data_IF_969675203186
#
_entry.id   IF_969675203186
#
_cell.length_a   1.000
_cell.length_b   1.000
_cell.length_c   1.000
_cell.angle_alpha   90.00
_cell.angle_beta   90.00
_cell.angle_gamma   90.00
#
_symmetry.space_group_name_H-M   'P 1'
#
loop_
_entity.id
_entity.type
_entity.pdbx_description
1 polymer ?
#
# COMPACT_ATOMS: atom_id res chain seq x y z
N UNK A 1 -10.28 7.72 -7.54
CA UNK A 1 -9.97 6.99 -6.63
C UNK A 1 -8.89 6.98 -5.57
N UNK A 2 -9.16 7.26 -4.69
CA UNK A 2 -8.19 7.27 -3.10
C UNK A 2 -7.66 6.46 -2.24
N UNK A 3 -6.92 5.96 -1.69
CA UNK A 3 -6.80 4.75 -0.67
C UNK A 3 -6.54 5.92 0.67
N UNK A 4 -7.13 5.35 1.65
CA UNK A 4 -6.87 6.10 3.00
C UNK A 4 -6.40 4.90 4.28
N UNK A 5 -5.57 5.54 5.13
CA UNK A 5 -5.68 4.55 6.56
C UNK A 5 -6.71 4.67 7.76
N UNK A 6 -7.43 4.08 8.24
CA UNK A 6 -8.26 4.07 8.94
C UNK A 6 -7.93 3.26 10.52
N UNK A 7 -7.28 4.10 11.16
CA UNK A 7 -7.05 3.74 12.62
C UNK A 7 -8.18 3.02 13.07
N UNK A 8 -7.80 1.81 13.91
CA UNK A 8 -9.14 1.01 14.30
C UNK A 8 -8.93 0.68 15.91
N UNK A 9 -8.32 1.73 16.50
CA UNK A 9 -8.21 2.12 18.03
C UNK A 9 -9.43 2.05 18.89
N UNK A 10 -10.59 2.48 18.59
CA UNK A 10 -11.49 2.72 19.21
C UNK A 10 -12.92 3.35 18.61
N UNK A 11 -13.56 3.18 17.04
CA UNK A 11 -14.25 3.58 16.23
C UNK A 11 -14.51 2.54 15.40
N UNK A 12 -15.74 2.19 15.52
CA UNK A 12 -16.81 0.98 14.84
C UNK A 12 -16.64 1.02 13.74
N UNK A 13 -15.88 2.25 12.74
CA UNK A 13 -16.10 2.59 11.54
C UNK A 13 -16.06 1.26 10.62
N UNK A 14 -15.70 -0.05 10.77
CA UNK A 14 -15.10 -1.27 10.57
C UNK A 14 -14.86 -2.39 11.46
N UNK A 15 -15.61 -3.47 11.12
CA UNK A 15 -15.70 -4.69 12.41
C UNK A 15 -14.44 -5.25 11.76
N UNK A 16 -13.61 -6.00 12.53
CA UNK A 16 -12.83 -6.77 12.79
C UNK A 16 -11.42 -5.93 13.76
N UNK A 17 -10.14 -6.70 13.96
CA UNK A 17 -9.38 -6.58 14.96
C UNK A 17 -7.96 -6.75 14.55
N UNK A 18 -7.59 -5.69 13.05
CA UNK A 18 -6.71 -5.18 12.51
C UNK A 18 -6.61 -4.45 13.08
N UNK A 19 -5.05 -3.82 13.67
CA UNK A 19 -5.32 -2.14 14.12
C UNK A 19 -5.27 -1.63 13.20
N UNK A 20 -5.13 -1.28 11.99
CA UNK A 20 -6.04 -0.32 10.75
C UNK A 20 -6.38 -1.19 9.82
N UNK A 21 -6.78 -0.56 8.80
CA UNK A 21 -7.22 -0.98 7.69
C UNK A 21 -6.83 0.26 6.70
N UNK A 22 -6.47 -0.27 5.52
CA UNK A 22 -6.24 0.64 3.80
C UNK A 22 -7.90 0.30 3.28
N UNK A 23 -8.52 1.89 3.35
CA UNK A 23 -9.66 1.61 2.63
C UNK A 23 -9.91 2.63 1.30
N UNK A 24 -10.56 2.36 0.69
CA UNK A 24 -11.08 2.77 -0.83
C UNK A 24 -11.88 3.62 -0.69
N UNK A 25 -11.64 5.03 -1.16
CA UNK A 25 -12.89 6.08 -1.56
C UNK A 25 -12.71 6.63 -2.99
N UNK A 26 -13.92 6.70 -2.93
CA UNK A 26 -14.82 6.84 -4.74
C UNK A 26 -15.00 8.67 -4.88
N UNK A 27 -14.40 9.11 -5.66
CA UNK A 27 -15.06 11.05 -5.91
C UNK A 27 -14.82 10.99 -7.40
N UNK A 28 -16.00 11.37 -7.69
CA UNK A 28 -16.05 12.15 -9.56
C UNK A 28 -15.64 13.36 -9.67
N UNK A 29 -14.73 14.05 -9.11
CA UNK A 29 -14.34 15.52 -9.06
C UNK A 29 -13.24 15.54 -8.71
N UNK A 30 -12.66 14.62 -7.36
CA UNK A 30 -11.17 14.66 -7.07
C UNK A 30 -11.24 15.64 -5.47
N UNK A 31 -12.10 15.98 -5.31
CA UNK A 31 -12.77 16.82 -4.11
C UNK A 31 -13.75 16.34 -3.14
N UNK A 32 -14.77 15.38 -3.88
CA UNK A 32 -15.80 15.08 -2.87
C UNK A 32 -15.57 13.90 -2.97
N UNK A 33 -15.21 13.41 -2.34
CA UNK A 33 -15.42 11.48 -1.57
C UNK A 33 -16.63 10.75 -1.00
N UNK A 34 -16.82 10.09 -1.30
CA UNK A 34 -17.66 8.96 -0.50
C UNK A 34 -17.53 8.95 0.76
N UNK A 35 -19.08 9.13 1.73
CA UNK A 35 -19.06 9.10 3.26
C UNK A 35 -17.91 7.94 3.95
N UNK A 36 -17.25 8.04 5.02
CA UNK A 36 -16.52 6.93 5.53
C UNK A 36 -17.33 5.56 5.39
N UNK A 37 -18.40 5.93 5.50
CA UNK A 37 -19.34 4.41 5.46
C UNK A 37 -19.60 3.82 4.28
N UNK A 38 -19.10 4.46 3.36
CA UNK A 38 -19.39 4.12 1.95
C UNK A 38 -18.13 3.48 1.57
N UNK A 39 -17.13 3.16 2.44
CA UNK A 39 -15.78 2.79 2.27
C UNK A 39 -15.60 1.53 2.05
N UNK A 40 -14.84 1.25 0.89
CA UNK A 40 -14.73 -0.60 1.00
C UNK A 40 -13.27 -0.68 1.88
N UNK A 41 -13.01 -1.45 2.68
CA UNK A 41 -11.58 -1.92 3.07
C UNK A 41 -10.98 -2.82 2.10
N UNK A 42 -9.88 -2.78 1.61
CA UNK A 42 -9.04 -2.76 0.88
C UNK A 42 -9.01 -4.54 1.14
N UNK A 43 -8.52 -5.74 0.33
CA UNK A 43 -8.59 -6.87 0.70
C UNK A 43 -6.74 -7.01 0.28
N UNK A 44 -6.10 -6.77 1.50
CA UNK A 44 -4.55 -8.22 1.23
C UNK A 44 -5.10 -9.61 0.91
N UNK A 45 -4.77 -9.46 -0.49
CA UNK A 45 -4.93 -11.37 -0.55
C UNK A 45 -3.43 -12.20 0.17
N UNK A 46 -2.40 -11.38 0.65
CA UNK A 46 -1.26 -11.60 1.41
C UNK A 46 -1.02 -10.62 2.13
N UNK A 47 -0.55 -11.10 3.58
CA UNK A 47 0.05 -10.19 4.68
C UNK A 47 1.44 -10.44 4.94
N UNK A 48 2.66 -10.12 3.87
CA UNK A 48 3.72 -10.47 4.32
C UNK A 48 4.53 -10.14 5.56
N UNK A 49 4.11 -8.73 6.28
CA UNK A 49 4.40 -8.04 7.02
C UNK A 49 4.38 -8.87 8.89
N UNK A 50 3.25 -9.78 8.65
CA UNK A 50 3.50 -10.28 9.41
C UNK A 50 3.83 -11.54 10.49
N UNK A 51 5.08 -12.50 9.14
CA UNK A 51 5.69 -13.41 9.19
C UNK A 51 7.02 -12.36 10.05
N UNK A 52 6.70 -11.12 9.91
CA UNK A 52 8.12 -10.03 10.58
C UNK A 52 7.17 -9.48 11.71
N UNK A 53 6.67 -9.49 12.21
CA UNK A 53 5.65 -9.39 13.59
C UNK A 53 4.54 -9.90 13.38
N UNK A 54 3.57 -10.21 14.28
CA UNK A 54 2.60 -10.40 14.68
C UNK A 54 1.58 -9.51 14.97
N UNK A 55 1.57 -8.17 15.28
CA UNK A 55 0.91 -6.66 15.58
C UNK A 55 1.55 -5.78 14.33
N UNK A 56 2.34 -6.09 13.40
CA UNK A 56 2.42 -5.33 11.73
C UNK A 56 1.04 -4.96 11.62
N UNK A 57 0.96 -3.68 11.02
CA UNK A 57 -0.63 -3.16 10.58
C UNK A 57 0.27 -2.21 9.75
N UNK A 58 -0.71 -1.42 8.17
CA UNK A 58 -0.46 -0.20 7.55
C UNK A 58 -0.22 0.78 8.15
N UNK A 59 0.87 1.63 8.52
CA UNK A 59 0.80 3.32 8.86
C UNK A 59 0.95 3.88 7.76
N UNK A 60 1.30 4.29 7.12
CA UNK A 60 1.16 5.02 6.11
C UNK A 60 1.48 4.25 4.63
N UNK A 61 0.41 4.99 3.13
CA UNK A 61 0.18 4.48 1.99
C UNK A 61 0.91 5.60 1.21
N UNK A 62 0.80 5.20 -0.21
CA UNK A 62 0.70 6.25 -1.24
C UNK A 62 0.29 4.86 -2.44
N UNK A 63 -0.51 5.60 -3.20
CA UNK A 63 -0.93 5.37 -4.12
C UNK A 63 -0.99 5.82 -5.77
N UNK A 64 -0.58 4.97 -6.52
CA UNK A 64 -0.26 4.98 -8.02
C UNK A 64 -0.86 4.22 -8.73
N UNK A 65 -1.41 4.44 -10.17
CA UNK A 65 -1.94 3.89 -11.28
C UNK A 65 -0.97 3.63 -12.33
N UNK A 66 -0.66 2.69 -12.92
CA UNK A 66 0.22 2.64 -14.09
C UNK A 66 -0.69 1.61 -14.99
N UNK A 67 -0.41 1.53 -16.23
CA UNK A 67 -0.30 0.73 -16.96
C UNK A 67 -2.23 -1.02 -16.82
N UNK A 68 -2.99 0.08 -16.31
CA UNK A 68 -3.95 -0.96 -16.39
C UNK A 68 -3.99 -1.55 -14.61
N UNK A 69 -3.33 -1.30 -13.72
CA UNK A 69 -3.17 -1.58 -11.77
C UNK A 69 -2.31 -0.45 -11.41
N UNK A 70 -3.09 -0.84 -10.19
CA UNK A 70 -3.02 0.02 -8.93
C UNK A 70 -2.20 -0.44 -8.27
N UNK A 71 -1.36 0.86 -7.42
CA UNK A 71 -0.23 -0.06 -7.45
C UNK A 71 -0.36 0.84 -5.30
N UNK A 72 0.15 0.15 -4.43
CA UNK A 72 0.81 0.83 -3.54
C UNK A 72 1.50 0.75 -2.63
N UNK A 73 2.51 1.80 -2.29
CA UNK A 73 3.70 1.73 -1.37
C UNK A 73 3.20 1.90 0.14
N UNK A 74 3.87 0.85 1.01
CA UNK A 74 2.77 0.40 2.18
C UNK A 74 3.93 0.40 3.08
N UNK A 75 3.87 1.11 3.95
CA UNK A 75 4.46 1.59 5.39
C UNK A 75 4.04 0.94 6.78
N UNK A 76 4.71 -0.08 7.15
CA UNK A 76 3.79 -1.47 7.70
C UNK A 76 4.71 -1.16 9.24
N UNK A 77 4.60 -1.35 10.36
CA UNK A 77 4.78 -1.37 12.33
C UNK A 77 3.53 -1.73 12.74
N UNK A 78 3.80 -1.62 13.80
CA UNK A 78 2.68 -1.07 15.40
C UNK A 78 2.52 0.02 15.46
N UNK A 79 1.43 -0.17 14.53
CA UNK A 79 0.91 1.31 14.32
C UNK A 79 0.21 2.03 15.93
N UNK A 80 -0.38 0.87 17.06
CA UNK A 80 -0.53 1.59 18.64
C UNK A 80 0.80 2.25 19.07
N UNK A 81 1.76 1.56 18.33
CA UNK A 81 2.91 2.71 18.97
C UNK A 81 3.18 3.84 17.62
N UNK A 82 2.48 4.11 16.76
CA UNK A 82 2.77 5.36 16.50
C UNK A 82 4.03 4.74 15.14
N UNK A 83 4.41 3.43 14.72
CA UNK A 83 5.99 3.59 14.32
C UNK A 83 5.14 2.84 12.70
N UNK A 84 6.61 2.56 11.93
CA UNK A 84 6.76 1.81 10.99
C UNK A 84 8.06 1.25 11.21
N UNK A 85 8.55 0.44 10.65
CA UNK A 85 9.89 -0.41 10.24
C UNK A 85 9.78 -0.84 9.33
N UNK A 86 8.86 -1.49 8.37
CA UNK A 86 8.93 -2.53 6.62
C UNK A 86 8.14 -1.61 5.35
N UNK A 87 9.13 -1.62 4.74
CA UNK A 87 7.77 -0.58 3.65
C UNK A 87 8.15 -1.71 2.00
N UNK A 88 6.42 -1.83 1.92
CA UNK A 88 6.04 -3.21 0.91
C UNK A 88 5.79 -2.17 -0.23
N UNK A 89 5.85 -3.06 -1.37
CA UNK A 89 4.97 -3.03 -2.51
C UNK A 89 3.91 -3.86 -2.81
N UNK A 90 2.76 -3.49 -3.10
CA UNK A 90 1.32 -4.10 -3.30
C UNK A 90 1.08 -3.59 -4.49
N UNK A 91 0.00 -4.51 -5.61
CA UNK A 91 -0.36 -4.26 -6.78
C UNK A 91 -1.63 -4.95 -6.64
N UNK A 92 -2.30 -4.53 -7.75
CA UNK A 92 -4.21 -5.16 -8.20
C UNK A 92 -4.66 -4.24 -9.21
N UNK A 93 -5.36 -5.22 -9.53
CA UNK A 93 -6.45 -5.14 -11.18
C UNK A 93 -7.44 -4.10 -11.00
N UNK A 94 -8.08 -4.35 -9.80
CA UNK A 94 -9.40 -3.79 -9.66
C UNK A 94 -9.66 -2.69 -8.29
N UNK A 95 -8.38 -2.56 -7.87
CA UNK A 95 -8.43 -1.48 -6.77
C UNK A 95 -9.15 -1.81 -5.61
N UNK A 96 -9.35 -3.35 -5.38
CA UNK A 96 -10.26 -3.38 -4.36
C UNK A 96 -8.97 -5.06 -3.33
N UNK A 97 -8.57 -6.07 -4.51
CA UNK A 97 -7.88 -7.24 -3.80
C UNK A 97 -6.61 -6.47 -3.84
N UNK A 98 -5.63 -6.80 -3.32
CA UNK A 98 -4.25 -6.35 -3.12
C UNK A 98 -3.19 -7.81 -3.26
N UNK A 99 -2.35 -8.16 -3.80
CA UNK A 99 -1.51 -8.75 -3.72
C UNK A 99 0.22 -7.86 -3.48
N UNK A 100 0.23 -8.23 -1.78
CA UNK A 100 1.92 -7.74 -1.53
C UNK A 100 3.09 -8.66 -1.92
N UNK A 101 4.08 -7.71 -2.47
CA UNK A 101 5.17 -8.73 -2.99
C UNK A 101 6.07 -8.70 -1.65
N UNK A 102 6.51 -10.14 -1.16
CA UNK A 102 6.92 -10.96 -0.25
C UNK A 102 8.04 -10.21 0.17
N UNK A 103 8.74 -9.61 -0.49
CA UNK A 103 9.70 -8.95 0.04
C UNK A 103 9.93 -7.85 0.00
N UNK A 104 10.00 -7.11 1.70
CA UNK A 104 10.11 -5.70 1.80
C UNK A 104 11.67 -4.67 0.94
N UNK A 105 10.49 -3.66 0.35
CA UNK A 105 12.33 -2.94 -0.16
C UNK A 105 13.16 -2.07 0.54
N UNK A 106 12.71 -2.08 2.09
CA UNK A 106 13.31 -1.64 3.41
C UNK A 106 12.85 -2.40 4.55
N UNK A 107 13.84 -2.80 5.24
CA UNK A 107 13.32 -3.07 6.65
C UNK A 107 14.45 -2.38 7.54
N UNK A 108 13.56 -1.72 8.69
CA UNK A 108 13.51 -0.97 9.47
C UNK A 108 13.77 0.40 8.94
N UNK A 109 13.04 1.12 10.54
CA UNK A 109 13.37 2.79 9.91
C UNK A 109 12.29 3.37 8.95
N UNK A 110 11.64 2.34 8.24
CA UNK A 110 10.62 2.89 7.22
C UNK A 110 9.65 4.13 7.77
N UNK A 111 9.20 5.12 7.30
CA UNK A 111 8.73 5.76 7.04
C UNK A 111 7.47 6.42 5.61
N UNK A 112 6.89 7.19 5.72
CA UNK A 112 5.88 7.48 4.74
C UNK A 112 6.10 7.77 3.21
N UNK A 113 6.52 6.72 2.35
CA UNK A 113 7.29 6.85 1.59
C UNK A 113 6.32 6.94 -0.05
N UNK A 114 6.98 6.95 -1.19
CA UNK A 114 5.88 6.51 -2.72
C UNK A 114 6.67 6.26 -3.58
N UNK A 115 6.21 5.58 -4.52
CA UNK A 115 6.32 5.26 -5.55
C UNK A 115 5.41 5.73 -7.15
N UNK A 116 6.49 5.47 -8.21
CA UNK A 116 5.65 6.32 -9.34
C UNK A 116 6.16 5.70 -10.63
N UNK A 117 5.36 6.09 -11.52
CA UNK A 117 5.70 4.88 -12.78
C UNK A 117 6.63 6.17 -13.44
N UNK A 118 7.90 5.19 -14.43
CA UNK A 118 8.81 6.01 -15.19
C UNK A 118 8.39 5.27 -16.61
N UNK A 119 7.91 4.57 -16.93
CA UNK A 119 7.59 4.15 -18.03
C UNK A 119 6.74 2.36 -17.94
N UNK A 120 6.06 2.25 -19.06
CA UNK A 120 5.75 0.83 -19.30
C UNK A 120 5.87 0.23 -20.88
N UNK A 121 6.27 -0.88 -20.98
CA UNK A 121 6.27 -1.99 -22.42
C UNK A 121 5.35 -2.74 -22.33
N UNK A 122 5.45 -3.59 -23.46
CA UNK A 122 3.89 -5.08 -23.46
C UNK A 122 4.29 -5.57 -22.10
N UNK A 123 5.74 -5.75 -21.84
CA UNK A 123 6.13 -6.86 -20.43
C UNK A 123 6.27 -6.22 -19.36
N UNK A 124 6.41 -4.84 -18.89
CA UNK A 124 7.30 -4.49 -18.42
C UNK A 124 6.91 -3.15 -17.41
N UNK A 125 6.87 -3.26 -16.49
CA UNK A 125 6.28 -1.60 -15.68
C UNK A 125 7.49 -1.06 -15.33
N UNK A 126 8.34 0.21 -15.58
CA UNK A 126 9.26 0.51 -14.79
C UNK A 126 8.73 1.57 -13.86
N UNK A 127 9.65 1.70 -12.39
CA UNK A 127 9.06 3.00 -11.04
C UNK A 127 10.06 2.77 -10.55
N UNK A 128 9.70 4.20 -10.12
CA UNK A 128 10.51 5.04 -9.55
C UNK A 128 10.21 5.09 -7.77
N UNK A 129 11.13 5.21 -6.86
CA UNK A 129 10.59 5.16 -5.78
C UNK A 129 11.25 5.82 -4.80
N UNK A 130 10.66 6.45 -3.94
CA UNK A 130 11.19 7.54 -3.22
C UNK A 130 10.93 7.17 -1.52
N UNK A 131 12.05 6.42 -0.77
CA UNK A 131 11.98 5.58 0.48
C UNK A 131 12.27 7.36 1.14
N UNK A 132 11.02 7.28 1.95
CA UNK A 132 11.62 7.99 3.38
C UNK A 132 11.72 7.03 4.81
N UNK A 133 12.90 7.73 5.47
CA UNK A 133 13.09 7.02 6.83
C UNK A 133 12.09 7.67 7.83
N UNK A 134 11.89 7.73 8.95
CA UNK A 134 11.96 8.45 10.20
C UNK A 134 12.60 9.70 10.59
N UNK A 135 13.87 9.36 10.48
CA UNK A 135 14.91 9.93 10.28
C UNK A 135 15.04 11.17 9.28
N UNK A 136 14.07 11.04 8.81
CA UNK A 136 14.19 12.38 7.47
C UNK A 136 14.95 12.30 6.22
N UNK A 137 15.61 11.40 6.29
CA UNK A 137 16.92 11.04 5.24
C UNK A 137 15.40 10.58 3.90
N UNK A 138 15.91 10.70 2.49
CA UNK A 138 15.42 10.11 1.52
C UNK A 138 16.31 9.97 0.65
N UNK A 139 15.67 8.15 -0.09
CA UNK A 139 16.75 8.07 -0.73
C UNK A 139 16.17 7.50 -1.88
N UNK A 140 16.45 7.43 -3.43
CA UNK A 140 15.79 7.27 -4.74
C UNK A 140 15.99 5.71 -4.54
N UNK A 141 15.09 4.72 -5.15
CA UNK A 141 15.38 3.46 -6.23
C UNK A 141 14.57 3.28 -7.21
N UNK A 142 14.69 2.54 -8.58
CA UNK A 142 14.25 2.32 -9.30
C UNK A 142 13.95 0.87 -9.62
N UNK A 143 12.74 -0.10 -10.19
CA UNK A 143 12.92 -1.41 -9.85
C UNK A 143 11.55 -1.49 -10.85
N UNK A 144 11.75 -2.93 -11.68
CA UNK A 144 10.46 -3.25 -12.79
C UNK A 144 10.26 -4.09 -12.37
N UNK A 145 8.62 -4.22 -13.16
CA UNK A 145 7.90 -5.27 -13.22
C UNK A 145 7.54 -5.89 -13.90
N UNK A 146 7.37 -7.10 -14.21
CA UNK A 146 7.00 -8.02 -15.16
C UNK A 146 5.37 -8.26 -15.01
N UNK A 147 4.76 -7.97 -16.36
CA UNK A 147 3.53 -7.83 -16.12
C UNK A 147 3.05 -9.19 -15.92
N UNK A 148 2.91 -10.46 -16.99
CA UNK A 148 3.31 -12.06 -16.80
C UNK A 148 3.05 -12.17 -15.59
N UNK A 149 4.51 -11.95 -14.59
CA UNK A 149 4.12 -12.15 -13.52
C UNK A 149 3.47 -12.36 -12.26
N UNK A 150 2.53 -10.64 -12.71
CA UNK A 150 1.38 -10.00 -11.68
C UNK A 150 0.16 -10.74 -12.64
N UNK A 151 -0.09 -10.92 -13.33
CA UNK A 151 -1.46 -11.18 -14.01
C UNK A 151 -1.28 -12.86 -13.38
N UNK A 152 -0.42 -13.18 -13.96
CA UNK A 152 -0.54 -14.87 -12.62
C UNK A 152 -0.14 -15.08 -11.28
N UNK A 153 -0.07 -14.29 -10.74
CA UNK A 153 -0.05 -14.21 -9.39
C UNK A 153 -1.86 -13.15 -8.75
N UNK A 154 -2.63 -12.85 -9.59
CA UNK A 154 -3.85 -12.46 -9.27
C UNK A 154 -5.06 -13.27 -9.58
N UNK A 155 -4.51 -14.31 -10.69
CA UNK A 155 -5.04 -14.81 -10.71
C UNK A 155 -5.21 -16.16 -9.74
#
# INVERSE_FOLDING_TARGET
MSYEIELNFNSKNFKGKDPSYVVRRTSTDGINFTGFKESKIINFLNRPWLKEGRVNSPWHIQATFADGYYFLCIAVGDVKRYTAELLYVGYSKDGLNFKVLPKPLLKNNAYRSSIFPMGSNESLIKMGAMIGNKSGEFRYREFTLNKDRIEKSLK
#
